data_IF_341490182357
#
_entry.id   IF_341490182357
#
_cell.length_a   1.000
_cell.length_b   1.000
_cell.length_c   1.000
_cell.angle_alpha   90.00
_cell.angle_beta   90.00
_cell.angle_gamma   90.00
#
_symmetry.space_group_name_H-M   'P 1'
#
loop_
_entity.id
_entity.type
_entity.pdbx_description
1 polymer ?
#
# COMPACT_ATOMS: atom_id res chain seq x y z
N UNK A 1 -8.38 5.65 12.53
CA UNK A 1 -9.15 5.24 11.36
C UNK A 1 -8.90 5.75 10.17
N UNK A 2 -8.67 5.63 8.79
CA UNK A 2 -8.47 6.09 7.44
C UNK A 2 -9.28 5.23 6.61
N UNK A 3 -10.86 5.84 6.27
CA UNK A 3 -11.70 5.02 5.16
C UNK A 3 -11.70 5.33 3.93
N UNK A 4 -10.79 4.54 3.14
CA UNK A 4 -10.43 4.36 1.71
C UNK A 4 -11.99 4.39 0.71
N UNK A 5 -12.10 3.30 1.00
CA UNK A 5 -13.62 2.90 0.01
C UNK A 5 -14.59 2.32 1.39
N UNK A 6 -15.73 1.66 0.81
CA UNK A 6 -16.55 1.28 1.85
C UNK A 6 -16.00 -0.22 2.55
N UNK A 7 -15.17 -0.55 1.81
CA UNK A 7 -14.40 -2.29 2.09
C UNK A 7 -13.01 -2.04 2.24
N UNK A 8 -12.24 -0.91 2.46
CA UNK A 8 -10.62 -0.69 2.66
C UNK A 8 -10.63 0.50 3.64
N UNK A 9 -10.18 0.17 4.47
CA UNK A 9 -9.62 0.88 5.71
C UNK A 9 -8.12 0.87 6.09
N UNK A 10 -7.72 2.13 6.43
CA UNK A 10 -6.40 1.53 7.62
C UNK A 10 -6.56 1.88 9.08
N UNK A 11 -6.24 1.04 9.77
CA UNK A 11 -6.26 1.18 10.83
C UNK A 11 -4.63 1.27 11.81
N UNK A 12 -4.79 2.65 12.22
CA UNK A 12 -3.73 2.85 12.59
C UNK A 12 -3.11 2.59 14.35
N UNK A 13 -2.35 1.38 14.18
CA UNK A 13 -1.83 0.79 15.55
C UNK A 13 -0.78 1.45 16.40
N UNK A 14 -1.23 1.82 17.82
CA UNK A 14 0.32 1.46 18.55
C UNK A 14 1.14 0.60 18.40
N UNK A 15 2.44 0.50 18.08
CA UNK A 15 3.54 -0.62 18.10
C UNK A 15 4.83 -0.05 18.16
N UNK A 16 5.54 -0.51 19.32
CA UNK A 16 7.03 0.19 19.18
C UNK A 16 7.82 -1.50 19.15
N UNK A 17 7.73 -1.71 17.79
CA UNK A 17 9.11 -2.57 17.28
C UNK A 17 9.31 -2.47 15.89
N UNK A 18 10.66 -2.69 15.23
CA UNK A 18 10.98 -2.51 14.30
C UNK A 18 10.41 -3.17 13.25
N UNK A 19 9.75 -2.57 12.04
CA UNK A 19 9.18 -2.89 11.18
C UNK A 19 9.77 -2.61 9.85
N UNK A 20 10.12 -3.13 8.98
CA UNK A 20 10.76 -2.83 7.53
C UNK A 20 9.05 -3.38 6.32
N UNK A 21 9.57 -2.35 5.69
CA UNK A 21 8.45 -2.23 4.48
C UNK A 21 8.60 -3.54 4.02
N UNK A 22 7.01 -4.40 3.54
CA UNK A 22 6.75 -5.63 3.23
C UNK A 22 6.57 -6.48 3.76
N UNK A 23 6.79 -6.28 5.37
CA UNK A 23 6.05 -7.19 6.12
C UNK A 23 4.76 -7.01 6.78
N UNK A 24 4.50 -8.21 7.83
CA UNK A 24 2.70 -8.42 7.94
C UNK A 24 2.85 -8.84 9.26
N UNK A 25 1.61 -9.05 9.92
CA UNK A 25 1.16 -9.25 10.89
C UNK A 25 0.07 -9.78 10.98
N UNK A 26 0.23 -11.00 11.42
CA UNK A 26 -0.69 -11.79 11.64
C UNK A 26 -2.54 -11.27 12.76
N UNK A 27 -3.42 -10.52 12.34
CA UNK A 27 -4.33 -9.91 13.23
C UNK A 27 -5.25 -10.99 13.69
N UNK A 28 -5.81 -11.32 14.22
CA UNK A 28 -6.01 -12.65 15.16
C UNK A 28 -7.48 -12.03 16.18
N UNK A 29 -8.78 -12.32 15.85
CA UNK A 29 -10.06 -11.95 16.22
C UNK A 29 -10.48 -13.48 17.10
N UNK A 30 -10.26 -12.93 18.40
CA UNK A 30 -10.81 -14.64 18.90
C UNK A 30 -12.19 -15.25 18.62
N UNK A 31 -11.97 -16.84 18.56
CA UNK A 31 -13.51 -17.47 17.93
C UNK A 31 -13.40 -17.07 16.18
N UNK A 32 -12.93 -16.11 15.94
CA UNK A 32 -13.11 -16.08 14.49
C UNK A 32 -12.08 -16.34 13.52
N UNK A 33 -10.89 -16.50 14.02
CA UNK A 33 -9.36 -16.83 13.61
C UNK A 33 -8.54 -15.61 13.36
N UNK A 34 -7.49 -16.11 12.43
CA UNK A 34 -6.50 -15.23 12.05
C UNK A 34 -6.44 -14.87 10.64
N UNK A 35 -5.61 -13.51 10.19
CA UNK A 35 -5.43 -12.79 9.02
C UNK A 35 -4.14 -12.46 8.51
N UNK A 36 -3.75 -12.46 7.94
CA UNK A 36 -2.46 -11.53 7.07
C UNK A 36 -2.79 -10.23 7.04
N UNK A 37 -2.01 -9.28 7.30
CA UNK A 37 -2.00 -8.05 7.03
C UNK A 37 -0.63 -7.39 6.99
N UNK A 38 -0.95 -7.05 5.70
CA UNK A 38 0.66 -5.80 5.24
C UNK A 38 0.96 -5.11 6.29
N UNK A 39 1.74 -4.32 6.22
CA UNK A 39 2.07 -2.82 7.28
C UNK A 39 1.99 -2.22 5.50
N UNK A 40 1.17 -0.78 6.26
CA UNK A 40 1.26 -0.07 4.75
C UNK A 40 1.31 1.73 5.00
N UNK A 41 1.81 1.46 6.14
CA UNK A 41 2.69 3.00 6.78
C UNK A 41 3.21 2.66 7.93
N UNK A 42 4.74 3.05 8.01
CA UNK A 42 5.37 2.77 9.43
C UNK A 42 5.81 4.41 10.34
N UNK A 43 5.50 4.26 11.34
CA UNK A 43 5.61 5.45 12.08
C UNK A 43 6.61 4.91 13.27
N UNK A 44 7.05 6.10 14.30
CA UNK A 44 8.10 5.83 14.99
C UNK A 44 7.61 5.16 16.17
N UNK A 45 6.38 5.45 16.61
CA UNK A 45 5.99 4.02 17.57
C UNK A 45 4.47 3.70 16.64
N UNK A 46 3.87 3.73 15.87
CA UNK A 46 2.98 2.61 14.90
C UNK A 46 3.14 2.20 13.92
N UNK A 47 2.14 1.45 13.74
CA UNK A 47 1.95 0.29 12.33
C UNK A 47 0.57 0.93 11.49
N UNK A 48 0.75 1.11 10.54
CA UNK A 48 -0.52 1.40 9.75
C UNK A 48 -0.95 -0.15 9.01
N UNK A 49 -2.27 -0.65 9.24
CA UNK A 49 -2.60 -1.47 8.75
C UNK A 49 -3.81 -1.33 7.29
N UNK A 50 -3.88 -1.41 6.37
CA UNK A 50 -4.81 -1.39 5.43
C UNK A 50 -5.08 -2.78 5.32
N UNK A 51 -6.76 -3.13 5.86
CA UNK A 51 -7.41 -4.00 5.79
C UNK A 51 -8.67 -4.03 4.61
N UNK A 52 -8.92 -4.93 3.45
CA UNK A 52 -9.92 -4.84 2.90
C UNK A 52 -10.77 -6.17 3.59
N UNK A 53 -12.05 -5.66 3.65
CA UNK A 53 -13.39 -6.61 3.97
C UNK A 53 -13.98 -7.38 3.21
N UNK A 54 -12.93 -8.78 3.01
CA UNK A 54 -13.38 -9.49 2.40
C UNK A 54 -13.67 -11.66 3.15
N UNK A 55 -13.83 -11.28 4.21
CA UNK A 55 -13.97 -12.44 4.95
C UNK A 55 -14.11 -12.64 6.56
N UNK A 56 -13.91 -13.26 7.27
CA UNK A 56 -14.61 -13.51 8.48
C UNK A 56 -14.27 -12.46 9.68
N UNK A 57 -12.78 -13.21 9.43
CA UNK A 57 -12.26 -12.19 10.45
C UNK A 57 -12.33 -10.30 10.31
N UNK A 58 -11.52 -10.16 9.12
CA UNK A 58 -12.17 -9.02 8.44
C UNK A 58 -13.51 -8.29 8.46
N UNK A 59 -14.47 -8.69 8.65
CA UNK A 59 -15.94 -8.31 8.80
C UNK A 59 -15.49 -7.96 10.02
N UNK A 60 -15.61 -8.83 11.24
CA UNK A 60 -15.43 -8.81 12.70
C UNK A 60 -14.63 -7.69 12.78
N UNK A 61 -13.59 -7.35 12.61
CA UNK A 61 -12.64 -5.50 12.25
C UNK A 61 -13.11 -4.48 12.25
N UNK A 62 -13.99 -4.74 10.67
CA UNK A 62 -15.31 -3.59 10.65
C UNK A 62 -16.30 -3.34 11.10
N UNK A 63 -17.06 -4.54 11.34
CA UNK A 63 -18.40 -4.30 12.86
C UNK A 63 -17.64 -3.74 14.02
N UNK A 64 -16.60 -3.89 14.60
CA UNK A 64 -16.57 -4.50 16.25
C UNK A 64 -15.27 -3.63 16.56
N UNK A 65 -14.35 -3.20 15.55
CA UNK A 65 -13.02 -3.10 16.20
C UNK A 65 -12.46 -1.65 16.32
N UNK A 66 -12.83 -0.79 15.08
CA UNK A 66 -12.81 0.99 15.00
C UNK A 66 -12.95 1.31 16.56
N UNK A 67 -11.79 2.14 17.04
CA UNK A 67 -11.37 2.42 17.77
C UNK A 67 -11.10 1.43 19.21
N UNK A 68 -11.19 0.36 19.02
CA UNK A 68 -10.37 -0.56 20.11
C UNK A 68 -9.41 -1.54 20.07
N UNK A 69 -8.93 -2.64 20.67
CA UNK A 69 -7.18 -3.01 20.51
C UNK A 69 -7.58 -4.88 19.81
N UNK A 70 -6.68 -4.68 18.74
CA UNK A 70 -6.46 -6.01 17.99
C UNK A 70 -5.46 -6.43 18.45
N UNK A 71 -5.51 -7.86 18.36
CA UNK A 71 -4.61 -8.97 19.12
C UNK A 71 -3.64 -8.92 17.81
N UNK A 72 -2.58 -8.56 17.53
CA UNK A 72 -1.80 -9.06 16.33
C UNK A 72 -0.35 -9.34 16.75
N UNK A 73 0.19 -10.76 15.90
CA UNK A 73 1.91 -10.86 15.78
C UNK A 73 2.62 -10.59 14.79
N UNK A 74 3.56 -10.72 15.08
CA UNK A 74 4.64 -10.04 13.94
C UNK A 74 5.78 -9.17 14.81
N UNK A 75 6.49 -8.44 13.62
CA UNK A 75 6.40 -8.32 12.00
C UNK A 75 6.64 -9.56 11.73
N UNK A 76 6.31 -10.27 10.69
CA UNK A 76 7.21 -11.52 9.98
C UNK A 76 6.89 -10.89 8.48
N UNK A 77 8.25 -11.72 7.66
CA UNK A 77 8.81 -12.08 6.22
C UNK A 77 10.11 -11.12 6.73
N UNK A 78 10.91 -10.94 5.23
CA UNK A 78 12.08 -10.63 5.41
C UNK A 78 11.74 -8.97 5.71
N UNK A 79 11.05 -8.41 4.47
CA UNK A 79 10.71 -7.49 4.23
C UNK A 79 11.47 -6.55 3.09
N UNK A 80 11.36 -6.04 2.67
CA UNK A 80 12.62 -4.69 1.69
C UNK A 80 13.89 -4.00 2.52
N UNK A 81 14.41 -4.35 1.84
CA UNK A 81 15.70 -3.80 2.64
C UNK A 81 15.99 -2.68 1.43
N UNK A 82 15.57 -1.27 2.14
CA UNK A 82 16.04 -0.13 1.29
C UNK A 82 17.24 0.03 0.89
N UNK A 83 18.02 -0.48 1.57
CA UNK A 83 19.59 -0.11 1.16
C UNK A 83 20.26 -0.60 -0.22
N UNK A 84 19.43 -1.36 -0.57
CA UNK A 84 19.37 -2.75 -2.08
C UNK A 84 18.75 -1.88 -2.97
N UNK A 85 17.69 -0.91 -2.56
CA UNK A 85 17.58 0.03 -3.56
C UNK A 85 17.49 1.83 -4.13
N UNK A 86 18.81 1.95 -3.25
CA UNK A 86 19.86 2.85 -3.62
C UNK A 86 20.39 3.23 -5.08
N UNK A 87 20.38 4.08 -5.55
CA UNK A 87 21.02 4.40 -6.86
C UNK A 87 20.92 3.60 -7.74
N UNK A 88 19.68 2.98 -7.83
CA UNK A 88 18.78 2.18 -8.86
C UNK A 88 17.58 3.06 -9.19
N UNK A 89 17.30 2.61 -10.74
CA UNK A 89 16.32 2.73 -11.23
C UNK A 89 14.72 1.69 -10.76
N UNK A 90 14.11 2.43 -10.66
CA UNK A 90 12.90 1.02 -9.89
C UNK A 90 11.54 1.69 -10.32
N UNK A 91 10.96 0.37 -10.70
CA UNK A 91 9.51 0.45 -11.21
C UNK A 91 8.72 -0.44 -9.97
N UNK A 92 7.70 0.54 -9.85
CA UNK A 92 6.75 -0.24 -9.12
C UNK A 92 5.41 -0.57 -9.49
N UNK A 93 4.99 -1.95 -9.48
CA UNK A 93 3.79 -2.79 -10.37
C UNK A 93 2.95 -2.80 -9.12
N UNK A 94 1.45 -2.27 -8.78
CA UNK A 94 0.63 -2.29 -7.83
C UNK A 94 -0.70 -2.83 -7.92
N UNK A 95 -1.20 -3.62 -7.83
CA UNK A 95 -2.91 -3.29 -7.95
C UNK A 95 -4.09 -2.68 -6.78
N UNK A 96 -4.65 -2.41 -6.48
CA UNK A 96 -5.86 -2.18 -5.23
C UNK A 96 -4.97 -2.51 -4.10
N UNK A 97 -5.34 -3.05 -2.86
CA UNK A 97 -4.66 -3.40 -1.97
C UNK A 97 -3.22 -4.02 -1.76
N UNK A 98 -2.50 -4.56 -2.90
CA UNK A 98 -1.26 -4.61 -3.03
C UNK A 98 -0.37 -3.71 -2.87
N UNK A 99 -0.84 -2.31 -3.04
CA UNK A 99 -0.16 -1.21 -2.85
C UNK A 99 0.73 -1.16 -1.55
N UNK A 100 -0.26 -1.55 -0.26
CA UNK A 100 -0.30 -1.21 1.09
C UNK A 100 1.85 -2.08 1.35
N UNK A 101 1.45 -3.43 0.88
CA UNK A 101 3.24 -4.02 1.10
C UNK A 101 4.48 -3.11 0.63
N UNK A 102 4.24 -2.21 -1.05
CA UNK A 102 5.19 -1.42 -1.03
C UNK A 102 5.07 -0.33 -0.59
N UNK A 103 4.01 0.36 -0.31
CA UNK A 103 3.76 1.81 0.22
C UNK A 103 4.97 2.22 0.52
N UNK A 104 5.38 1.51 1.87
CA UNK A 104 6.99 2.13 3.05
C UNK A 104 8.10 2.25 1.34
N UNK A 105 8.02 1.86 0.74
CA UNK A 105 9.40 1.95 -0.33
C UNK A 105 8.61 3.25 -0.94
N UNK A 106 7.30 3.45 -1.92
CA UNK A 106 7.22 4.34 -2.28
C UNK A 106 7.06 5.66 -1.64
N UNK A 107 6.81 5.55 -0.19
CA UNK A 107 6.63 6.53 0.70
C UNK A 107 8.12 7.13 0.80
N UNK A 108 9.12 6.48 1.27
CA UNK A 108 10.77 6.67 1.49
C UNK A 108 11.50 7.42 0.43
N UNK A 109 11.42 7.24 -0.89
CA UNK A 109 11.86 7.49 -2.06
C UNK A 109 11.00 8.70 -2.28
N UNK A 110 10.04 8.63 -2.07
CA UNK A 110 9.18 10.00 -2.33
C UNK A 110 9.91 11.16 -1.29
N UNK A 111 10.40 10.88 -0.50
CA UNK A 111 10.93 11.95 0.84
C UNK A 111 12.10 12.03 0.53
N UNK A 112 13.09 10.99 0.09
CA UNK A 112 14.63 11.06 -0.25
C UNK A 112 14.69 10.50 -2.13
N UNK A 113 14.17 11.56 -2.89
CA UNK A 113 14.33 11.02 -4.05
C UNK A 113 15.77 11.23 -4.65
N UNK A 114 16.50 12.15 -4.19
CA UNK A 114 18.44 11.82 -4.43
C UNK A 114 19.16 10.15 -4.23
N UNK A 115 17.94 9.94 -3.05
CA UNK A 115 18.62 8.69 -2.98
C UNK A 115 18.57 7.27 -4.06
N UNK A 116 17.64 7.49 -4.84
CA UNK A 116 17.50 6.26 -6.00
C UNK A 116 17.72 6.80 -7.56
N UNK A 117 17.85 6.59 -8.57
CA UNK A 117 18.33 6.97 -9.60
C UNK A 117 16.64 7.60 -10.56
N UNK A 118 16.05 6.93 -10.28
CA UNK A 118 13.91 7.32 -10.49
C UNK A 118 13.34 6.25 -9.89
N UNK A 119 12.27 6.61 -9.50
CA UNK A 119 11.26 5.86 -9.20
C UNK A 119 9.68 5.75 -9.81
N UNK A 120 9.10 4.83 -10.65
CA UNK A 120 8.25 4.81 -11.38
C UNK A 120 6.87 4.17 -10.69
N UNK A 121 5.99 4.84 -10.20
CA UNK A 121 5.02 3.76 -9.64
C UNK A 121 3.93 3.86 -10.84
N UNK A 122 3.33 2.42 -11.00
CA UNK A 122 2.24 2.19 -11.62
C UNK A 122 1.35 1.22 -10.63
N UNK A 123 0.24 2.25 -10.84
CA UNK A 123 -1.14 1.46 -9.72
C UNK A 123 -1.93 1.61 -10.04
N UNK A 124 -2.90 0.65 -9.96
CA UNK A 124 -4.15 0.01 -10.75
C UNK A 124 -5.16 -0.34 -9.62
N UNK A 125 -6.17 0.14 -9.90
CA UNK A 125 -7.42 0.02 -9.01
C UNK A 125 -8.72 0.01 -10.21
N UNK A 126 -9.91 -0.85 -9.40
CA UNK A 126 -10.88 -0.96 -9.99
C UNK A 126 -11.65 -0.23 -10.98
N UNK A 127 -11.71 1.01 -9.93
CA UNK A 127 -12.61 2.10 -10.72
C UNK A 127 -12.23 3.27 -9.92
N UNK A 128 -12.25 4.57 -10.44
CA UNK A 128 -12.26 5.85 -9.45
C UNK A 128 -12.58 6.09 -7.89
N UNK A 129 -13.56 5.52 -7.75
CA UNK A 129 -14.04 5.27 -5.98
C UNK A 129 -13.22 4.55 -5.69
N UNK A 130 -12.57 3.29 -5.79
CA UNK A 130 -11.45 2.52 -4.97
C UNK A 130 -9.98 2.64 -5.05
N UNK A 131 -9.80 3.91 -5.41
CA UNK A 131 -8.28 4.45 -5.15
C UNK A 131 -8.27 4.72 -3.91
N UNK A 132 -7.22 3.63 -3.48
CA UNK A 132 -6.80 3.75 -2.13
C UNK A 132 -5.38 4.89 -1.94
N UNK A 133 -5.58 5.25 -0.87
CA UNK A 133 -3.80 6.59 -0.45
C UNK A 133 -3.97 7.64 -1.37
N UNK A 134 -5.52 8.52 -1.41
CA UNK A 134 -5.86 9.49 -2.02
C UNK A 134 -4.66 10.93 -2.14
N UNK A 135 -4.40 11.62 -0.77
CA UNK A 135 -4.03 12.09 -0.19
C UNK A 135 -2.26 11.60 -0.41
N UNK A 136 -2.08 10.05 -0.55
CA UNK A 136 -0.42 10.13 -0.58
C UNK A 136 -0.24 10.48 -2.40
N UNK A 137 -1.08 9.81 -2.99
CA UNK A 137 -0.87 9.59 -4.59
C UNK A 137 -0.63 11.37 -4.81
N UNK A 138 -0.88 12.48 -4.31
CA UNK A 138 -0.81 14.02 -4.23
C UNK A 138 0.65 14.41 -3.69
N UNK A 139 0.90 13.67 -2.82
CA UNK A 139 2.80 13.99 -2.57
C UNK A 139 3.18 12.95 -3.49
N UNK A 140 3.32 11.56 -3.47
CA UNK A 140 4.10 10.81 -4.05
C UNK A 140 4.27 11.80 -5.92
N UNK A 141 2.84 12.45 -6.47
CA UNK A 141 3.55 12.82 -8.00
C UNK A 141 4.12 14.73 -7.53
N UNK A 142 4.77 14.52 -6.83
CA UNK A 142 5.40 15.83 -6.65
C UNK A 142 6.67 15.60 -6.67
N UNK A 143 7.30 14.60 -6.68
CA UNK A 143 8.97 14.13 -6.85
C UNK A 143 8.84 12.57 -7.11
N UNK A 144 7.89 12.13 -7.71
CA UNK A 144 8.21 10.84 -8.09
C UNK A 144 7.38 10.38 -9.40
N UNK A 145 7.56 9.63 -10.60
CA UNK A 145 7.14 9.55 -11.91
C UNK A 145 5.66 8.10 -11.41
N UNK A 146 4.14 8.78 -11.70
CA UNK A 146 3.32 8.14 -11.02
C UNK A 146 2.61 8.09 -11.85
N UNK A 147 2.10 7.17 -12.00
CA UNK A 147 0.71 5.97 -13.18
C UNK A 147 -0.09 5.67 -12.61
N UNK A 148 -1.55 6.38 -12.23
CA UNK A 148 -2.50 5.51 -11.82
C UNK A 148 -3.16 5.72 -12.89
N UNK A 149 -3.72 3.90 -12.58
CA UNK A 149 -4.81 3.65 -13.95
C UNK A 149 -6.00 3.11 -12.65
N UNK A 150 -7.60 3.04 -14.04
CA UNK A 150 -8.30 2.31 -13.73
C UNK A 150 -8.58 1.12 -14.29
N UNK A 151 -9.40 0.14 -13.96
CA UNK A 151 -10.17 -1.09 -15.14
C UNK A 151 -11.23 -0.28 -15.87
N UNK A 152 -12.11 0.21 -14.72
CA UNK A 152 -13.47 0.72 -15.46
C UNK A 152 -13.60 2.73 -14.51
N UNK A 153 -13.72 3.17 -15.90
CA UNK A 153 -14.07 4.86 -15.97
C UNK A 153 -15.22 5.41 -15.38
N UNK A 154 -15.21 6.06 -14.30
CA UNK A 154 -16.85 6.71 -14.29
C UNK A 154 -16.42 8.05 -14.96
N UNK A 155 -17.76 8.87 -14.95
CA UNK A 155 -18.10 10.06 -15.68
C UNK A 155 -17.14 10.97 -14.67
N UNK A 156 -16.09 11.83 -15.74
CA UNK A 156 -15.12 13.08 -15.28
C UNK A 156 -14.25 12.27 -14.93
N UNK A 157 -13.68 11.49 -14.74
CA UNK A 157 -12.68 10.56 -15.07
C UNK A 157 -11.58 10.56 -16.68
N UNK A 158 -10.85 11.14 -16.07
CA UNK A 158 -9.48 12.42 -17.22
C UNK A 158 -7.95 10.86 -17.33
N UNK A 159 -8.41 9.63 -16.30
CA UNK A 159 -6.55 9.22 -16.17
C UNK A 159 -6.81 7.94 -17.43
N UNK A 160 -5.58 7.31 -17.33
CA UNK A 160 -5.78 5.63 -18.04
C UNK A 160 -6.74 5.03 -17.68
N UNK A 161 -7.38 4.34 -18.14
CA UNK A 161 -8.31 3.21 -18.10
C UNK A 161 -7.75 2.28 -18.48
N UNK A 162 -7.60 1.42 -17.94
CA UNK A 162 -7.43 -0.59 -18.34
C UNK A 162 -6.36 -1.17 -17.12
N UNK A 163 -6.33 -2.34 -16.79
CA UNK A 163 -5.83 -3.07 -16.36
C UNK A 163 -4.19 -2.21 -16.20
N UNK A 164 -3.60 -2.57 -14.70
CA UNK A 164 -2.67 -2.26 -14.51
C UNK A 164 -1.05 -2.84 -15.80
N UNK A 165 -1.43 -3.93 -15.49
CA UNK A 165 -0.51 -5.14 -16.39
C UNK A 165 -0.76 -4.56 -17.94
N UNK A 166 -1.67 -3.69 -18.29
CA UNK A 166 -1.56 -3.36 -19.86
C UNK A 166 -0.43 -2.14 -19.99
N UNK A 167 0.10 -1.34 -18.51
CA UNK A 167 0.54 -0.50 -19.18
C UNK A 167 2.16 -0.40 -18.85
N UNK A 168 2.62 -2.07 -18.53
CA UNK A 168 3.71 -2.64 -17.90
C UNK A 168 5.17 -2.12 -19.49
N UNK A 169 4.41 -2.23 -20.47
CA UNK A 169 5.39 -2.28 -22.20
C UNK A 169 5.41 -0.92 -22.28
N UNK A 170 5.19 0.13 -21.41
CA UNK A 170 5.50 1.49 -21.20
C UNK A 170 6.28 2.16 -19.95
N UNK A 171 6.62 1.20 -19.38
CA UNK A 171 7.85 1.47 -18.00
C UNK A 171 8.80 1.16 -18.49
N UNK A 172 9.82 2.08 -18.12
CA UNK A 172 11.17 1.89 -18.10
C UNK A 172 11.77 1.27 -17.96
N UNK A 173 11.52 -0.43 -18.29
CA UNK A 173 12.08 -1.78 -17.60
C UNK A 173 13.27 -2.25 -18.20
N UNK A 174 13.71 -1.40 -19.73
CA UNK A 174 14.55 -2.15 -20.35
C UNK A 174 16.26 -2.31 -19.89
N UNK A 175 16.12 -1.34 -18.35
CA UNK A 175 17.60 -1.19 -17.75
C UNK A 175 17.40 -2.02 -16.51
N UNK A 176 16.31 -2.27 -16.52
CA UNK A 176 16.03 -2.62 -14.84
C UNK A 176 16.53 -3.89 -14.62
N UNK A 177 17.30 -3.97 -13.75
CA UNK A 177 18.47 -5.40 -12.96
C UNK A 177 18.00 -5.94 -11.89
#
# INVERSE_FOLDING_TARGET
>A
VIRHTDIEYTFRMSYKGDVKPGQFFEVSIPNYGDAPISGSGIGPDTVDLTIRRVGTVTNQIFEHYEGHSLLMRGPYGNGFDIDLFRGKELVIVAGGTGLSPVKGIVDYFSEHPEECESLTLNAGFKSPKDVLFRQDFEKWRSSLKVIQTVDTASEGYEGPVGLVTGFIPDLPIQDVS
#
